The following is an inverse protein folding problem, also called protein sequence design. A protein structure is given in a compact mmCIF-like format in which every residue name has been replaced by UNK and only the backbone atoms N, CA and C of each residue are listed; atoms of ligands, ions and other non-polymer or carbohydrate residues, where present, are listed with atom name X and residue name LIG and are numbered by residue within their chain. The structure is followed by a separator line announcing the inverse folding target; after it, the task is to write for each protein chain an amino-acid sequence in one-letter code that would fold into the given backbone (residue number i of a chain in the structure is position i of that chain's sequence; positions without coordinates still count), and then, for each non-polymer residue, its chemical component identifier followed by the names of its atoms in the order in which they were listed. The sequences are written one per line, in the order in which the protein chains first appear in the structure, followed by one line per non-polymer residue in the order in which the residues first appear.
data_IF_974075375600
#
_entry.id   IF_974075375600
#
_cell.length_a   1.000
_cell.length_b   1.000
_cell.length_c   1.000
_cell.angle_alpha   90.00
_cell.angle_beta   90.00
_cell.angle_gamma   90.00
#
_symmetry.space_group_name_H-M   'P 1'
#
loop_
_entity.id
_entity.type
_entity.pdbx_description
1 polymer ?
#
# COMPACT_ATOMS: atom_id res chain seq x y z
N UNK A 1 -0.50 -11.83 12.83
CA UNK A 1 -0.18 -10.63 13.28
C UNK A 1 -0.58 -9.45 12.29
N UNK A 2 -2.07 -8.91 12.82
CA UNK A 2 -3.05 -8.08 11.72
C UNK A 2 -2.35 -6.80 11.79
N UNK A 3 -1.82 -6.40 10.27
CA UNK A 3 -1.27 -4.85 10.67
C UNK A 3 -2.35 -3.69 10.58
N UNK A 4 -2.08 -2.83 11.42
CA UNK A 4 -2.49 -1.84 11.42
C UNK A 4 -3.07 -1.01 10.31
N UNK A 5 -4.32 -0.24 10.61
CA UNK A 5 -4.32 0.40 9.32
C UNK A 5 -3.33 1.55 9.19
N UNK A 6 -3.16 2.13 10.09
CA UNK A 6 -1.86 3.34 9.95
C UNK A 6 -0.35 2.54 9.30
N UNK A 7 0.01 1.45 9.80
CA UNK A 7 0.81 0.52 9.41
C UNK A 7 0.96 0.41 7.91
N UNK A 8 -0.27 0.15 7.23
CA UNK A 8 -0.43 0.11 5.96
C UNK A 8 -1.03 1.69 4.90
N UNK A 9 -1.18 2.40 5.60
CA UNK A 9 -0.68 4.33 5.01
C UNK A 9 0.42 4.68 5.11
N UNK A 10 1.36 4.18 5.89
CA UNK A 10 2.63 4.71 6.28
C UNK A 10 3.67 3.39 5.36
N UNK A 11 3.33 2.15 4.72
CA UNK A 11 3.45 1.37 3.64
C UNK A 11 3.25 2.18 2.44
N UNK A 12 2.25 2.72 2.04
CA UNK A 12 1.57 3.40 1.02
C UNK A 12 2.57 4.34 0.87
N UNK A 13 3.01 5.51 1.54
CA UNK A 13 3.60 6.62 1.43
C UNK A 13 5.14 6.69 1.34
N UNK A 14 5.72 5.09 1.74
CA UNK A 14 7.43 4.81 0.98
C UNK A 14 6.94 4.23 -0.10
N UNK A 15 5.93 3.28 -0.69
CA UNK A 15 5.98 2.52 -1.85
C UNK A 15 5.26 3.45 -2.86
N UNK A 16 4.65 4.83 -2.54
CA UNK A 16 4.58 6.27 -3.38
C UNK A 16 6.05 7.03 -3.52
N UNK A 17 6.84 6.86 -2.52
CA UNK A 17 8.14 8.01 -2.65
C UNK A 17 9.14 6.75 -3.52
N UNK A 18 9.34 5.28 -3.24
CA UNK A 18 10.03 3.91 -4.22
C UNK A 18 9.43 4.48 -5.84
N UNK A 19 8.22 4.47 -6.22
CA UNK A 19 7.61 4.54 -7.46
C UNK A 19 8.23 5.94 -8.31
N UNK A 20 7.86 7.01 -7.15
CA UNK A 20 8.35 8.25 -7.43
C UNK A 20 10.35 8.48 -7.91
N UNK A 21 11.16 7.43 -6.91
CA UNK A 21 12.61 7.22 -7.41
C UNK A 21 13.00 6.26 -8.35
N UNK A 22 12.08 5.20 -9.09
CA UNK A 22 12.44 3.99 -9.55
C UNK A 22 10.80 3.94 -10.43
N UNK A 23 10.33 4.98 -11.22
CA UNK A 23 9.21 5.26 -12.15
C UNK A 23 9.39 3.91 -13.02
N UNK A 24 10.37 3.17 -13.64
CA UNK A 24 10.58 2.16 -14.60
C UNK A 24 10.54 1.07 -14.13
N UNK A 25 10.81 0.85 -12.68
CA UNK A 25 11.23 -0.43 -12.02
C UNK A 25 9.95 -1.39 -11.49
N UNK A 26 9.13 -2.43 -12.42
CA UNK A 26 8.37 -3.02 -12.71
C UNK A 26 7.66 -3.77 -11.23
N UNK A 27 9.20 -4.29 -10.51
CA UNK A 27 8.98 -4.29 -9.43
C UNK A 27 8.98 -3.48 -8.32
N UNK A 28 9.10 -2.45 -8.33
CA UNK A 28 8.68 -1.50 -7.31
C UNK A 28 7.36 -1.27 -7.67
N UNK A 29 6.82 -1.18 -9.17
CA UNK A 29 5.42 -1.10 -9.21
C UNK A 29 4.76 -1.98 -8.80
N UNK A 30 4.96 -3.44 -8.64
CA UNK A 30 4.08 -4.30 -8.22
C UNK A 30 4.37 -4.53 -6.80
N UNK A 31 5.00 -4.24 -6.18
CA UNK A 31 4.80 -3.78 -4.32
C UNK A 31 4.11 -3.08 -4.09
N UNK A 32 3.98 -1.81 -4.75
CA UNK A 32 3.14 -0.84 -4.40
C UNK A 32 1.74 -1.27 -4.72
N UNK A 33 1.42 -1.41 -6.04
CA UNK A 33 0.09 -2.51 -5.99
C UNK A 33 -0.82 -3.24 -5.40
N UNK A 34 0.61 -4.14 -4.44
CA UNK A 34 0.00 -4.79 -3.54
C UNK A 34 -0.16 -3.98 -2.24
N UNK A 35 0.50 -3.17 -1.88
CA UNK A 35 0.15 -2.71 -0.58
C UNK A 35 -1.08 -1.57 -0.65
N UNK A 36 -1.59 -1.03 -2.10
CA UNK A 36 -2.36 -0.01 -2.00
C UNK A 36 -3.78 -1.13 -2.38
N UNK A 37 -4.08 -2.23 -2.87
CA UNK A 37 -4.53 -3.69 -2.53
C UNK A 37 -5.54 -3.81 -1.18
N UNK A 38 -4.17 -4.16 -0.24
CA UNK A 38 -4.23 -4.12 1.07
C UNK A 38 -4.92 -3.31 1.80
N UNK A 39 -4.58 -1.90 1.57
CA UNK A 39 -5.01 -0.82 2.09
C UNK A 39 -6.60 -0.60 1.86
N UNK A 40 -6.75 -0.88 0.30
CA UNK A 40 -8.46 -1.03 0.18
C UNK A 40 -9.27 -2.09 0.62
N UNK A 41 -9.02 -3.08 0.79
CA UNK A 41 -9.44 -4.29 1.69
C UNK A 41 -10.17 -3.88 2.75
N UNK A 42 -9.04 -3.33 3.47
CA UNK A 42 -8.61 -3.11 4.92
C UNK A 42 -9.72 -1.96 5.43
N UNK A 43 -9.93 -0.88 4.05
CA UNK A 43 -10.61 0.53 4.86
C UNK A 43 -12.21 0.24 4.30
N UNK A 44 -12.33 -0.92 2.99
CA UNK A 44 -13.52 -1.21 2.81
C UNK A 44 -14.14 -2.16 3.88
N UNK A 45 -13.45 -3.00 4.61
CA UNK A 45 -13.48 -3.85 5.38
C UNK A 45 -14.38 -3.43 6.96
N UNK A 46 -13.76 -2.19 7.50
CA UNK A 46 -13.56 -1.32 8.42
C UNK A 46 -15.12 -0.16 8.10
N UNK A 47 -14.95 0.34 6.71
CA UNK A 47 -16.35 0.78 6.59
C UNK A 47 -17.52 0.41 6.29
N UNK A 48 -17.77 -0.89 6.48
CA UNK A 48 -18.91 -1.69 6.45
C UNK A 48 -19.51 -2.26 7.89
N UNK A 49 -18.74 -1.64 8.98
CA UNK A 49 -19.68 -1.97 9.92
C UNK A 49 -19.53 -1.29 10.86
#
# INVERSE_FOLDING_TARGET
MSQSTEELQHAMVEQLMAVIGAPDDEAVAEAADSVVRALDERLRAGAAG
#
